data_IF_502383936312
#
_entry.id   IF_502383936312
#
_cell.length_a   1.000
_cell.length_b   1.000
_cell.length_c   1.000
_cell.angle_alpha   90.00
_cell.angle_beta   90.00
_cell.angle_gamma   90.00
#
_symmetry.space_group_name_H-M   'P 1'
#
loop_
_entity.id
_entity.type
_entity.pdbx_description
1 polymer ?
#
# COMPACT_ATOMS: atom_id res chain seq x y z
N UNK A 1 -23.59 10.28 6.67
CA UNK A 1 -23.22 9.15 5.68
C UNK A 1 -21.48 8.81 5.85
N UNK A 2 -21.26 6.95 5.81
CA UNK A 2 -20.48 6.91 6.42
C UNK A 2 -19.46 6.59 5.49
N UNK A 3 -17.99 7.31 5.26
CA UNK A 3 -17.16 7.56 4.19
C UNK A 3 -16.53 5.94 4.34
N UNK A 4 -16.79 5.30 3.07
CA UNK A 4 -16.30 4.12 3.07
C UNK A 4 -15.07 4.31 2.07
N UNK A 5 -14.29 5.25 2.47
CA UNK A 5 -12.82 5.29 1.94
C UNK A 5 -11.53 4.78 2.35
N UNK A 6 -10.13 4.49 2.09
CA UNK A 6 -9.27 4.10 2.73
C UNK A 6 -8.88 5.33 3.45
N UNK A 7 -8.74 5.84 4.75
CA UNK A 7 -7.86 7.05 5.47
C UNK A 7 -7.17 7.47 4.55
N UNK A 8 -6.63 8.94 4.69
CA UNK A 8 -5.65 9.76 4.57
C UNK A 8 -4.32 9.02 4.84
N UNK A 9 -4.45 8.52 6.60
CA UNK A 9 -3.58 8.81 7.18
C UNK A 9 -2.89 7.32 6.81
N UNK A 10 -1.67 6.92 7.09
CA UNK A 10 -1.75 5.16 7.02
C UNK A 10 -1.77 4.51 8.10
N UNK A 11 -1.13 3.60 8.54
CA UNK A 11 -1.50 2.38 9.54
C UNK A 11 -0.47 3.18 10.42
N UNK A 12 0.37 3.59 10.24
CA UNK A 12 1.54 4.39 10.54
C UNK A 12 1.88 5.27 11.31
N UNK A 13 0.70 6.36 10.45
CA UNK A 13 0.40 7.55 10.80
C UNK A 13 -0.58 7.50 12.30
N UNK A 14 -1.67 6.73 11.84
CA UNK A 14 -2.75 6.61 12.73
C UNK A 14 -2.17 6.27 14.49
N UNK A 15 -1.24 5.33 14.05
CA UNK A 15 -0.58 4.32 15.09
C UNK A 15 0.66 5.56 15.98
N UNK A 16 1.15 6.14 15.08
CA UNK A 16 2.07 7.51 15.71
C UNK A 16 1.10 7.99 16.37
N UNK A 17 0.19 8.60 15.78
CA UNK A 17 -0.82 9.49 16.35
C UNK A 17 -1.71 9.19 18.01
N UNK A 18 -2.05 7.91 17.72
CA UNK A 18 -2.70 7.57 18.92
C UNK A 18 -1.31 6.99 20.44
N UNK A 19 -0.30 6.36 19.85
CA UNK A 19 1.03 6.16 20.93
C UNK A 19 0.94 7.30 21.89
N UNK A 20 1.56 8.55 20.36
CA UNK A 20 1.68 10.10 21.05
C UNK A 20 1.02 10.55 22.41
N UNK A 21 -0.79 10.35 21.59
CA UNK A 21 -1.03 10.70 22.11
C UNK A 21 -1.82 10.44 23.28
N UNK A 22 -1.93 9.45 23.36
CA UNK A 22 -1.73 8.13 25.28
C UNK A 22 -1.01 8.55 25.76
N UNK A 23 0.67 8.46 25.29
CA UNK A 23 1.78 9.06 26.37
C UNK A 23 1.72 10.25 26.55
N UNK A 24 1.08 11.41 26.50
CA UNK A 24 0.90 12.82 26.53
C UNK A 24 -0.38 12.52 27.66
N UNK A 25 -1.53 11.98 27.32
CA UNK A 25 -2.57 12.24 28.05
C UNK A 25 -2.31 11.43 29.27
N UNK A 26 -1.21 9.88 30.01
CA UNK A 26 -0.92 9.02 30.52
C UNK A 26 -0.48 10.21 31.48
N UNK A 27 0.35 10.82 30.93
CA UNK A 27 1.22 12.02 31.91
C UNK A 27 0.70 12.90 32.30
N UNK A 28 -0.97 13.70 32.28
CA UNK A 28 -1.61 14.15 32.49
C UNK A 28 -2.03 15.82 31.68
N UNK A 29 -0.98 15.57 30.69
CA UNK A 29 -1.69 16.58 29.81
C UNK A 29 -2.69 16.48 29.57
N UNK A 30 -3.65 17.72 28.96
CA UNK A 30 -4.92 17.93 28.56
C UNK A 30 -4.64 17.68 27.24
N UNK A 31 -6.19 17.06 26.65
CA UNK A 31 -6.17 16.64 25.29
C UNK A 31 -5.96 18.15 24.23
N UNK A 32 -6.25 19.47 24.63
CA UNK A 32 -5.91 20.34 24.04
C UNK A 32 -4.80 20.26 23.24
N UNK A 33 -3.53 20.26 24.75
CA UNK A 33 -1.84 20.98 24.85
C UNK A 33 -1.26 19.17 24.30
N UNK A 34 -1.94 18.40 23.88
CA UNK A 34 -1.09 17.17 23.54
C UNK A 34 -1.36 17.16 22.04
N UNK A 35 -2.59 17.55 21.36
CA UNK A 35 -2.93 18.10 19.91
C UNK A 35 -1.89 18.46 19.76
N UNK A 36 -1.67 19.57 20.33
CA UNK A 36 -1.01 21.30 20.07
C UNK A 36 0.70 21.01 19.64
N UNK A 37 1.27 19.72 20.96
CA UNK A 37 2.24 19.02 20.64
C UNK A 37 2.62 18.35 19.48
N UNK A 38 1.28 17.66 19.43
CA UNK A 38 1.70 16.41 17.90
C UNK A 38 1.98 17.43 16.64
N UNK A 39 0.79 18.39 16.71
CA UNK A 39 1.23 19.30 15.40
C UNK A 39 2.06 19.88 15.30
N UNK A 40 3.09 20.15 16.30
CA UNK A 40 4.67 20.96 16.27
C UNK A 40 5.54 20.16 15.99
N UNK A 41 5.13 18.72 14.97
CA UNK A 41 6.62 17.68 15.23
C UNK A 41 6.40 17.55 13.87
N UNK A 42 7.74 17.66 13.64
CA UNK A 42 8.37 17.91 12.04
C UNK A 42 7.85 16.36 11.48
N UNK A 43 7.25 15.18 11.32
CA UNK A 43 6.66 14.22 10.41
C UNK A 43 6.11 14.11 9.70
N UNK A 44 5.22 15.19 9.01
CA UNK A 44 4.19 14.97 8.04
C UNK A 44 3.33 16.33 7.80
N UNK A 45 3.61 17.29 6.79
CA UNK A 45 3.03 18.37 6.81
C UNK A 45 1.28 18.29 6.40
N UNK A 46 0.47 16.92 6.48
CA UNK A 46 -0.64 16.51 6.14
C UNK A 46 -0.89 16.50 7.60
N UNK A 47 -0.55 15.49 8.10
CA UNK A 47 -0.71 15.55 9.59
C UNK A 47 -0.90 16.84 10.45
N UNK A 48 0.33 17.58 10.02
CA UNK A 48 0.38 18.86 10.88
C UNK A 48 -1.15 19.47 11.05
N UNK A 49 -1.36 19.61 9.44
CA UNK A 49 -2.20 20.78 8.81
C UNK A 49 -4.01 20.11 9.38
N UNK A 50 -4.01 18.66 9.79
CA UNK A 50 -5.02 18.15 9.91
C UNK A 50 -5.16 18.19 11.42
N UNK A 51 -4.33 17.81 12.25
CA UNK A 51 -4.18 17.77 13.81
C UNK A 51 -4.10 19.33 14.43
N UNK A 52 -3.68 20.04 13.26
CA UNK A 52 -3.95 22.04 13.75
C UNK A 52 -5.16 22.16 13.49
N UNK A 53 -5.76 21.75 13.04
CA UNK A 53 -7.50 22.05 12.72
C UNK A 53 -8.30 21.28 13.97
N UNK A 54 -7.50 20.06 14.08
CA UNK A 54 -8.45 19.10 15.18
C UNK A 54 -7.79 20.25 16.53
N UNK A 55 -7.09 20.73 16.68
CA UNK A 55 -6.35 21.16 17.89
C UNK A 55 -7.03 22.60 18.06
N UNK A 56 -7.73 23.79 16.97
CA UNK A 56 -8.28 24.79 17.07
C UNK A 56 -9.33 24.54 17.94
N UNK A 57 -10.04 23.22 17.45
CA UNK A 57 -11.58 22.89 17.48
C UNK A 57 -11.54 22.25 19.28
N UNK A 58 -11.35 21.70 19.38
CA UNK A 58 -10.72 21.08 21.08
C UNK A 58 -10.34 21.88 21.82
N UNK A 59 -9.70 23.04 21.34
CA UNK A 59 -9.32 24.39 22.26
C UNK A 59 -10.75 25.03 22.42
N UNK A 60 -11.53 24.93 21.35
CA UNK A 60 -12.57 26.02 21.76
C UNK A 60 -13.67 24.80 22.82
N UNK A 61 -13.64 23.76 22.91
CA UNK A 61 -14.67 23.19 23.94
C UNK A 61 -15.17 22.20 23.01
N UNK A 62 -14.74 21.92 21.61
CA UNK A 62 -15.47 20.24 21.12
C UNK A 62 -14.79 19.93 21.07
N UNK A 63 -15.70 18.37 21.88
CA UNK A 63 -14.78 16.74 22.08
C UNK A 63 -13.81 16.60 20.82
N UNK A 64 -13.12 15.89 21.35
CA UNK A 64 -11.93 15.25 20.78
C UNK A 64 -12.47 14.00 19.28
N UNK A 65 -13.31 13.39 19.74
CA UNK A 65 -13.65 12.27 18.76
C UNK A 65 -14.92 13.52 17.53
N UNK A 66 -15.51 14.20 17.76
CA UNK A 66 -16.18 15.38 16.96
C UNK A 66 -15.77 15.88 15.87
N UNK A 67 -14.20 16.59 16.80
CA UNK A 67 -13.59 17.46 15.81
C UNK A 67 -12.71 16.32 14.65
N UNK A 68 -12.38 15.16 15.29
CA UNK A 68 -11.65 14.40 14.43
C UNK A 68 -13.16 13.57 12.87
N UNK A 69 -13.91 13.93 13.73
CA UNK A 69 -14.44 13.52 12.23
C UNK A 69 -15.18 14.53 11.55
N UNK A 70 -14.96 15.64 11.95
CA UNK A 70 -14.75 16.56 10.69
C UNK A 70 -13.63 16.44 9.59
N UNK A 71 -12.84 15.32 10.05
CA UNK A 71 -11.55 15.15 9.06
C UNK A 71 -11.32 13.22 9.34
N UNK A 72 -13.02 12.83 9.37
CA UNK A 72 -12.97 11.33 8.43
C UNK A 72 -12.24 10.84 7.71
N UNK A 73 -12.27 11.55 6.79
CA UNK A 73 -11.24 11.05 5.46
C UNK A 73 -9.87 10.87 6.33
N UNK A 74 -9.06 11.44 6.89
CA UNK A 74 -7.94 11.31 7.29
C UNK A 74 -7.76 10.16 8.49
N UNK A 75 -8.67 9.71 9.59
CA UNK A 75 -8.70 9.02 10.45
C UNK A 75 -9.19 7.92 10.29
N UNK A 76 -10.25 7.78 9.50
CA UNK A 76 -11.47 6.87 9.46
C UNK A 76 -12.00 6.29 10.61
N UNK A 77 -13.34 5.84 9.69
CA UNK A 77 -14.01 5.79 11.11
C UNK A 77 -14.31 5.11 11.79
N UNK A 78 -13.70 4.15 12.01
CA UNK A 78 -12.89 3.06 12.72
C UNK A 78 -12.33 3.35 14.39
N UNK A 79 -11.14 4.28 14.10
CA UNK A 79 -10.57 4.78 14.55
C UNK A 79 -11.23 6.16 15.75
N UNK A 80 -12.30 6.71 14.97
CA UNK A 80 -13.14 8.18 15.73
C UNK A 80 -14.01 7.23 16.33
N UNK A 81 -14.47 6.35 16.18
CA UNK A 81 -15.68 5.29 16.78
C UNK A 81 -14.91 5.31 18.10
N UNK A 82 -13.61 4.16 18.12
CA UNK A 82 -12.99 4.21 19.34
C UNK A 82 -12.45 5.06 20.18
N UNK A 83 -12.15 6.54 19.91
CA UNK A 83 -11.54 7.63 20.46
C UNK A 83 -13.24 8.09 21.34
N UNK A 84 -14.16 8.08 20.43
CA UNK A 84 -15.30 8.48 21.05
C UNK A 84 -16.12 7.21 21.98
N UNK A 85 -15.64 6.71 22.46
CA UNK A 85 -15.89 5.37 23.05
C UNK A 85 -14.93 5.59 24.34
N UNK A 86 -13.69 5.90 24.15
CA UNK A 86 -12.61 6.14 25.09
C UNK A 86 -13.13 7.53 25.54
N UNK A 87 -13.51 8.40 24.42
CA UNK A 87 -13.96 9.86 25.37
C UNK A 87 -15.23 10.06 26.00
N UNK A 88 -15.96 9.32 25.65
CA UNK A 88 -17.42 8.89 26.60
C UNK A 88 -17.43 7.85 28.35
N UNK A 89 -16.29 7.13 27.86
CA UNK A 89 -16.14 6.19 28.84
C UNK A 89 -14.76 6.57 29.76
N UNK A 90 -13.78 7.91 29.35
CA UNK A 90 -13.03 8.47 30.12
C UNK A 90 -11.60 7.72 30.26
N UNK A 91 -11.87 5.85 29.61
CA UNK A 91 -10.56 5.62 28.85
C UNK A 91 -9.95 5.68 28.11
N UNK A 92 -10.12 7.15 27.71
CA UNK A 92 -9.65 7.55 26.10
C UNK A 92 -8.07 6.95 26.30
N UNK A 93 -7.09 7.12 27.39
CA UNK A 93 -5.53 6.97 27.34
C UNK A 93 -5.30 5.65 27.03
N UNK A 94 -6.12 4.23 27.58
CA UNK A 94 -6.47 2.58 27.27
C UNK A 94 -6.40 2.72 26.18
N UNK A 95 -7.73 3.35 25.56
CA UNK A 95 -8.41 3.50 24.39
C UNK A 95 -7.34 3.42 23.16
N UNK A 96 -6.50 4.47 22.96
CA UNK A 96 -5.57 5.66 22.31
C UNK A 96 -4.43 4.42 22.19
N UNK A 97 -4.51 3.97 23.46
CA UNK A 97 -2.92 2.69 23.41
C UNK A 97 -2.85 1.43 22.82
N UNK A 98 -4.21 0.82 23.07
CA UNK A 98 -5.02 0.04 21.95
C UNK A 98 -4.92 0.23 20.50
N UNK A 99 -5.31 1.28 20.52
CA UNK A 99 -5.58 1.31 19.14
C UNK A 99 -4.04 1.90 18.37
N UNK A 100 -2.96 2.55 18.92
CA UNK A 100 -1.84 1.91 18.65
C UNK A 100 -1.30 0.89 18.25
N UNK A 101 -1.34 0.15 18.99
CA UNK A 101 -0.73 -1.46 19.52
C UNK A 101 -1.63 -2.37 17.90
N UNK A 102 -2.77 -1.84 17.82
CA UNK A 102 -3.34 -2.74 16.71
C UNK A 102 -3.02 -2.05 15.20
N UNK A 103 -2.72 -0.61 14.83
CA UNK A 103 -2.23 -0.43 13.75
C UNK A 103 -0.67 -0.42 13.95
N UNK A 104 0.24 -0.31 14.44
CA UNK A 104 1.53 -1.15 14.29
C UNK A 104 1.76 -2.54 14.11
N UNK A 105 0.60 -3.63 14.45
CA UNK A 105 0.10 -4.83 14.25
C UNK A 105 -0.11 -5.17 12.73
N UNK A 106 -1.30 -4.07 12.69
CA UNK A 106 -1.54 -4.10 11.09
C UNK A 106 -0.67 -4.04 9.95
N UNK A 107 0.23 -3.27 10.33
CA UNK A 107 1.67 -2.77 9.28
C UNK A 107 2.44 -3.58 9.64
N UNK A 108 3.09 -4.13 10.46
CA UNK A 108 3.66 -5.06 10.27
C UNK A 108 3.33 -6.50 10.06
N UNK A 109 2.40 -6.90 9.37
CA UNK A 109 1.15 -7.84 9.08
C UNK A 109 1.78 -7.32 7.47
N UNK A 110 1.19 -5.95 7.05
CA UNK A 110 1.38 -5.75 5.70
C UNK A 110 2.47 -5.62 5.48
N UNK A 111 3.86 -5.25 5.91
CA UNK A 111 4.89 -5.54 5.46
C UNK A 111 5.57 -7.02 5.47
N UNK A 112 5.16 -7.85 6.17
CA UNK A 112 5.41 -9.41 5.88
C UNK A 112 4.69 -9.55 5.20
N UNK A 113 3.66 -9.38 4.06
CA UNK A 113 2.71 -9.63 3.43
C UNK A 113 3.24 -9.33 2.06
N UNK A 114 3.94 -8.41 2.30
CA UNK A 114 4.68 -7.91 0.74
C UNK A 114 6.09 -8.05 1.06
N UNK A 115 6.61 -8.29 2.03
CA UNK A 115 8.15 -9.00 1.86
C UNK A 115 8.08 -10.24 1.30
N UNK A 116 6.99 -11.28 1.60
CA UNK A 116 7.00 -12.84 1.17
C UNK A 116 6.56 -12.62 -0.81
N UNK A 117 5.71 -11.32 -0.99
CA UNK A 117 5.83 -11.45 -2.52
C UNK A 117 6.82 -11.09 -3.04
N UNK A 118 7.95 -10.55 -2.76
CA UNK A 118 9.21 -10.08 -3.09
C UNK A 118 9.83 -11.50 -4.25
N UNK A 119 9.93 -12.19 -3.39
CA UNK A 119 10.86 -13.46 -3.88
C UNK A 119 10.18 -14.50 -5.14
N UNK A 120 9.34 -14.44 -4.90
CA UNK A 120 8.25 -14.69 -5.98
C UNK A 120 7.79 -13.66 -6.86
N UNK A 121 7.88 -12.85 -7.04
CA UNK A 121 8.42 -11.44 -8.01
C UNK A 121 9.45 -11.39 -8.86
N UNK A 122 10.36 -11.55 -8.11
CA UNK A 122 12.13 -11.81 -8.81
C UNK A 122 11.90 -13.31 -9.49
N UNK A 123 12.27 -14.17 -9.31
CA UNK A 123 11.98 -15.40 -9.64
C UNK A 123 11.09 -15.35 -10.85
N UNK A 124 9.86 -14.85 -10.97
CA UNK A 124 8.67 -14.85 -12.31
C UNK A 124 9.49 -14.24 -13.02
N UNK A 125 9.81 -13.14 -12.48
CA UNK A 125 10.85 -11.84 -13.17
C UNK A 125 12.18 -12.52 -14.53
N UNK A 126 12.48 -13.03 -13.87
CA UNK A 126 13.95 -13.89 -14.20
C UNK A 126 13.18 -14.91 -15.24
N UNK A 127 12.47 -15.87 -14.94
CA UNK A 127 11.98 -16.75 -15.96
C UNK A 127 11.78 -16.05 -16.78
N UNK A 128 10.87 -14.92 -17.42
CA UNK A 128 10.23 -14.32 -18.15
C UNK A 128 11.35 -13.82 -19.16
N UNK A 129 12.43 -13.11 -18.43
CA UNK A 129 13.63 -12.72 -18.92
C UNK A 129 14.53 -13.30 -20.04
N UNK A 130 14.52 -15.00 -19.01
CA UNK A 130 14.84 -15.95 -19.90
C UNK A 130 14.49 -16.48 -20.98
N UNK A 131 13.40 -16.70 -20.56
CA UNK A 131 12.43 -16.68 -22.11
C UNK A 131 12.36 -16.08 -23.14
N UNK A 132 12.26 -15.17 -22.70
CA UNK A 132 12.28 -13.86 -23.67
C UNK A 132 13.93 -13.71 -24.19
N UNK A 133 14.67 -14.28 -23.69
CA UNK A 133 16.29 -14.06 -24.21
C UNK A 133 15.90 -15.31 -25.36
N UNK A 134 16.08 -16.24 -24.84
CA UNK A 134 15.97 -17.57 -25.76
C UNK A 134 14.69 -17.61 -26.82
N UNK A 135 13.83 -16.94 -26.52
CA UNK A 135 13.25 -16.68 -28.03
C UNK A 135 13.45 -16.26 -28.54
N UNK A 136 14.11 -14.80 -28.75
CA UNK A 136 14.28 -13.68 -29.75
C UNK A 136 15.74 -13.85 -29.93
N UNK A 137 16.57 -14.31 -29.36
CA UNK A 137 18.00 -14.61 -29.49
C UNK A 137 18.09 -15.63 -30.52
N UNK A 138 17.84 -16.88 -28.73
CA UNK A 138 18.86 -18.28 -29.22
C UNK A 138 18.32 -19.04 -30.11
N UNK A 139 16.58 -18.75 -30.51
CA UNK A 139 15.96 -19.56 -31.14
C UNK A 139 15.78 -19.38 -32.67
N UNK A 140 16.38 -18.02 -32.84
CA UNK A 140 16.38 -17.61 -34.79
C UNK A 140 17.62 -18.38 -35.04
N UNK A 141 18.80 -18.48 -34.49
CA UNK A 141 19.96 -19.12 -34.71
C UNK A 141 19.94 -20.23 -34.97
N UNK A 142 18.89 -20.94 -34.07
CA UNK A 142 19.06 -22.35 -33.96
C UNK A 142 18.31 -23.05 -35.32
N UNK A 143 17.23 -22.08 -35.84
CA UNK A 143 16.33 -22.53 -37.12
C UNK A 143 17.43 -21.63 -37.97
N UNK A 144 18.39 -21.23 -38.48
CA UNK A 144 19.19 -20.92 -39.09
C UNK A 144 20.61 -22.05 -39.36
N UNK A 145 20.84 -22.46 -38.03
CA UNK A 145 21.46 -23.45 -38.01
C UNK A 145 20.37 -24.61 -38.53
N UNK A 146 19.56 -24.87 -38.51
CA UNK A 146 18.59 -25.91 -39.13
C UNK A 146 18.66 -25.84 -40.22
N UNK A 147 18.31 -24.88 -40.97
CA UNK A 147 18.32 -24.15 -42.35
C UNK A 147 19.31 -24.77 -43.25
N UNK A 148 20.78 -24.55 -42.73
CA UNK A 148 21.88 -24.83 -43.60
C UNK A 148 21.79 -26.46 -43.83
N UNK A 149 21.11 -27.00 -42.87
CA UNK A 149 21.25 -28.78 -43.19
C UNK A 149 19.86 -28.93 -44.12
N UNK A 150 20.34 -29.69 -45.66
CA UNK A 150 19.84 -29.99 -46.20
C UNK A 150 18.42 -30.75 -46.38
N UNK A 151 18.09 -30.95 -45.09
CA UNK A 151 17.18 -31.78 -44.67
C UNK A 151 16.29 -31.75 -43.98
N UNK A 152 14.85 -32.63 -44.21
CA UNK A 152 13.39 -31.79 -43.93
C UNK A 152 13.56 -31.64 -42.74
N UNK A 153 13.07 -30.63 -41.56
CA UNK A 153 12.76 -31.07 -40.81
C UNK A 153 11.69 -31.80 -39.64
N UNK A 154 12.18 -32.70 -38.90
CA UNK A 154 11.18 -33.87 -38.23
C UNK A 154 10.02 -33.06 -38.00
N UNK A 155 8.81 -34.00 -37.79
CA UNK A 155 7.78 -33.67 -37.50
C UNK A 155 6.87 -32.95 -36.35
N UNK A 156 8.07 -32.89 -34.92
CA UNK A 156 8.36 -32.71 -34.00
C UNK A 156 8.81 -31.25 -33.94
N UNK A 157 9.69 -30.88 -34.76
CA UNK A 157 10.61 -29.71 -34.80
C UNK A 157 9.21 -28.62 -35.23
N UNK A 158 8.80 -29.11 -36.39
CA UNK A 158 7.77 -28.06 -37.12
C UNK A 158 6.61 -27.95 -35.99
N UNK A 159 5.87 -28.49 -35.23
CA UNK A 159 5.23 -28.50 -34.56
C UNK A 159 5.90 -27.33 -33.03
N UNK A 160 7.13 -28.13 -32.60
CA UNK A 160 7.83 -26.72 -32.03
C UNK A 160 7.94 -25.53 -32.02
N UNK A 161 8.35 -25.34 -33.69
CA UNK A 161 8.19 -23.90 -34.68
C UNK A 161 7.46 -23.31 -34.56
N UNK A 162 6.27 -24.01 -34.71
CA UNK A 162 4.63 -23.58 -34.40
C UNK A 162 4.12 -23.04 -33.32
N UNK A 163 4.49 -23.36 -32.43
CA UNK A 163 3.99 -23.82 -31.08
C UNK A 163 4.99 -21.99 -30.49
N UNK A 164 6.37 -21.55 -30.65
CA UNK A 164 6.80 -21.01 -30.74
C UNK A 164 6.61 -19.47 -31.10
N UNK A 165 6.17 -19.47 -32.35
CA UNK A 165 6.44 -18.68 -33.16
C UNK A 165 4.40 -17.85 -32.72
N UNK A 166 3.76 -18.89 -32.19
CA UNK A 166 2.51 -18.46 -31.44
C UNK A 166 2.88 -18.35 -30.00
N UNK A 167 3.73 -18.55 -29.64
CA UNK A 167 4.51 -17.50 -28.01
C UNK A 167 4.59 -16.49 -28.50
N UNK A 168 5.47 -16.02 -29.46
CA UNK A 168 6.27 -15.27 -29.53
C UNK A 168 5.24 -14.10 -30.29
N UNK A 169 3.96 -14.30 -30.89
CA UNK A 169 2.95 -13.50 -31.16
C UNK A 169 2.02 -12.99 -30.05
N UNK A 170 1.97 -14.03 -29.13
CA UNK A 170 1.37 -13.65 -27.83
C UNK A 170 2.03 -13.42 -26.54
N UNK A 171 3.32 -13.53 -26.64
CA UNK A 171 4.15 -13.14 -25.87
C UNK A 171 4.53 -11.91 -25.71
N UNK A 172 4.37 -10.87 -26.52
CA UNK A 172 3.96 -9.56 -26.40
C UNK A 172 2.83 -9.17 -25.88
N UNK A 173 1.87 -9.67 -25.65
CA UNK A 173 0.52 -9.59 -25.02
C UNK A 173 0.61 -10.27 -23.46
N UNK A 174 1.56 -10.93 -23.12
CA UNK A 174 2.05 -11.33 -21.54
C UNK A 174 2.83 -10.80 -21.19
N UNK A 175 3.81 -10.12 -21.98
CA UNK A 175 4.39 -8.93 -21.50
C UNK A 175 3.72 -7.50 -20.94
N UNK A 176 3.14 -7.57 -22.24
CA UNK A 176 1.96 -5.94 -22.02
C UNK A 176 1.23 -6.17 -20.92
N UNK A 177 0.18 -7.80 -20.68
CA UNK A 177 -0.44 -8.21 -19.23
C UNK A 177 0.75 -7.83 -18.40
N UNK A 178 1.47 -8.18 -17.72
CA UNK A 178 2.87 -8.35 -16.93
C UNK A 178 2.99 -6.63 -16.47
N UNK A 179 3.41 -5.96 -17.57
CA UNK A 179 3.50 -4.64 -17.84
C UNK A 179 2.39 -3.84 -16.84
N UNK A 180 0.77 -4.00 -17.48
CA UNK A 180 -0.22 -3.82 -17.12
C UNK A 180 -0.34 -3.85 -15.50
N UNK A 181 -0.17 -5.04 -15.06
CA UNK A 181 -0.48 -5.83 -13.74
C UNK A 181 0.48 -5.33 -12.67
N UNK A 182 2.05 -4.21 -13.67
CA UNK A 182 2.88 -4.24 -12.53
C UNK A 182 2.66 -2.27 -12.34
N UNK A 183 2.00 -2.14 -13.56
CA UNK A 183 1.78 -0.63 -13.52
C UNK A 183 0.43 -0.54 -13.34
N UNK A 184 -0.76 -1.37 -12.96
CA UNK A 184 -1.89 -1.52 -11.85
C UNK A 184 -1.51 -1.49 -10.41
N UNK A 185 -0.70 -2.97 -10.25
CA UNK A 185 -0.42 -2.91 -8.87
C UNK A 185 0.48 -1.83 -8.11
N UNK A 186 1.25 -0.90 -8.75
CA UNK A 186 2.09 0.46 -8.16
C UNK A 186 0.37 1.75 -8.61
N UNK A 187 -0.20 1.55 -9.69
CA UNK A 187 -1.02 2.47 -9.58
C UNK A 187 -2.34 2.31 -8.66
N UNK A 188 -2.69 0.80 -8.43
CA UNK A 188 -3.64 0.71 -7.42
C UNK A 188 -2.61 1.14 -5.68
N UNK A 189 -1.54 1.22 -5.61
CA UNK A 189 -0.47 2.09 -4.44
C UNK A 189 -0.84 3.62 -4.91
N UNK A 190 -0.28 4.14 -5.77
CA UNK A 190 -0.49 5.66 -6.36
C UNK A 190 -1.79 5.91 -6.60
N UNK A 191 -2.79 5.58 -7.13
CA UNK A 191 -4.37 6.13 -7.52
C UNK A 191 -4.87 6.00 -5.83
N UNK A 192 -4.74 5.15 -5.28
CA UNK A 192 -5.22 5.43 -3.71
C UNK A 192 -4.45 6.90 -2.88
N UNK A 193 -3.13 7.21 -3.49
CA UNK A 193 -2.75 8.75 -3.38
C UNK A 193 -3.09 9.64 -4.14
N UNK A 194 -3.79 9.86 -5.08
CA UNK A 194 -4.21 10.52 -6.40
C UNK A 194 -5.39 10.78 -6.41
N UNK A 195 -6.32 9.82 -6.07
CA UNK A 195 -7.91 9.95 -6.29
C UNK A 195 -8.32 10.62 -4.83
N UNK A 196 -7.72 11.81 -4.16
CA UNK A 196 -7.75 12.45 -2.86
C UNK A 196 -7.06 13.84 -3.12
N UNK A 197 -7.07 14.46 -4.22
CA UNK A 197 -7.41 15.96 -4.37
C UNK A 197 -8.52 15.54 -5.12
#
# INVERSE_FOLDING_TARGET
MIGIGDPKFSLLDRAFIARNLSLLIKSGTGIAEAIGFLSNQPADLKIRNVLAKVHTDVQSGIGLSIAMEKHSGSFGTLFIRFVRIGEESGTLEETLNYLAAQYERDSDISKKIRGVLVYPAILVSVIIAYAALFSFFIFPKLQDLFADFNTPLPAITKVLLGTMIWLRQWGFIVLLILAILIIASRALKNVRSIARI
#
